data_IF_764921518790
#
_entry.id   IF_764921518790
#
_cell.length_a   1.000
_cell.length_b   1.000
_cell.length_c   1.000
_cell.angle_alpha   90.00
_cell.angle_beta   90.00
_cell.angle_gamma   90.00
#
_symmetry.space_group_name_H-M   'P 1'
#
loop_
_entity.id
_entity.type
_entity.pdbx_description
1 polymer ?
#
# COMPACT_ATOMS: atom_id res chain seq x y z
N UNK A 1 10.93 -17.53 5.54
CA UNK A 1 9.35 -17.79 5.62
C UNK A 1 9.01 -18.91 6.03
N UNK A 2 7.61 -18.87 6.48
CA UNK A 2 7.07 -20.02 6.72
C UNK A 2 6.22 -20.80 5.68
N UNK A 3 5.99 -22.70 5.81
CA UNK A 3 5.86 -22.71 4.35
C UNK A 3 4.73 -22.82 4.00
N UNK A 4 3.39 -22.39 4.69
CA UNK A 4 2.25 -22.55 4.37
C UNK A 4 1.79 -20.30 4.65
N UNK A 5 0.59 -20.51 4.06
CA UNK A 5 -0.44 -19.33 4.61
C UNK A 5 -0.42 -19.47 5.63
N UNK A 6 -1.38 -20.01 6.05
CA UNK A 6 -2.39 -20.20 7.26
C UNK A 6 -1.09 -19.92 8.17
N UNK A 7 0.54 -20.43 8.12
CA UNK A 7 1.25 -20.24 9.50
C UNK A 7 1.90 -18.85 9.19
N UNK A 8 2.19 -18.09 7.89
CA UNK A 8 2.37 -16.36 7.78
C UNK A 8 0.62 -16.03 8.41
N UNK A 9 -0.49 -16.40 8.33
CA UNK A 9 -1.66 -15.68 8.90
C UNK A 9 -1.57 -15.34 10.71
N UNK A 10 -0.77 -17.08 11.14
CA UNK A 10 -0.83 -16.90 12.38
C UNK A 10 0.44 -16.35 12.63
N UNK A 11 1.50 -15.53 12.31
CA UNK A 11 2.56 -14.83 12.51
C UNK A 11 2.19 -13.31 12.58
N UNK A 12 1.10 -13.29 11.18
CA UNK A 12 0.58 -11.55 10.81
C UNK A 12 -0.29 -11.18 11.93
N UNK A 13 -1.03 -12.22 13.01
CA UNK A 13 -2.40 -11.81 13.58
C UNK A 13 -2.59 -10.50 14.43
N UNK A 14 -1.27 -9.79 14.88
CA UNK A 14 -1.50 -8.53 15.86
C UNK A 14 -1.48 -7.75 14.85
N UNK A 15 -1.56 -7.62 13.50
CA UNK A 15 -1.76 -6.53 12.29
C UNK A 15 -2.77 -5.98 12.14
N UNK A 16 -3.96 -6.89 12.15
CA UNK A 16 -5.10 -6.38 11.57
C UNK A 16 -6.30 -6.88 13.11
N UNK A 17 -7.64 -6.35 12.73
CA UNK A 17 -8.67 -6.66 13.61
C UNK A 17 -9.01 -8.15 13.49
N UNK A 18 -10.46 -8.20 14.11
CA UNK A 18 -10.98 -9.62 14.01
C UNK A 18 -12.08 -9.09 12.78
N UNK A 19 -12.76 -8.27 12.73
CA UNK A 19 -13.17 -7.91 11.67
C UNK A 19 -12.42 -7.84 10.23
N UNK A 20 -11.20 -7.40 10.21
CA UNK A 20 -10.49 -7.20 9.09
C UNK A 20 -10.02 -9.10 8.83
N UNK A 21 -9.61 -9.66 9.89
CA UNK A 21 -9.44 -11.14 9.87
C UNK A 21 -10.47 -12.16 9.16
N UNK A 22 -11.69 -11.68 9.38
CA UNK A 22 -13.23 -12.35 9.25
C UNK A 22 -13.30 -12.12 7.54
N UNK A 23 -13.14 -10.68 6.81
CA UNK A 23 -12.82 -10.56 5.57
C UNK A 23 -11.92 -11.22 4.64
N UNK A 24 -10.81 -11.14 5.40
CA UNK A 24 -9.57 -11.90 4.61
C UNK A 24 -9.83 -13.44 4.60
N UNK A 25 -10.22 -13.72 6.17
CA UNK A 25 -10.51 -15.63 6.06
C UNK A 25 -11.58 -16.00 4.88
N UNK A 26 -12.89 -15.22 4.64
CA UNK A 26 -14.10 -15.40 4.21
C UNK A 26 -13.77 -15.99 2.85
N UNK A 27 -12.71 -15.38 1.81
CA UNK A 27 -11.93 -15.92 0.14
C UNK A 27 -12.50 -17.42 0.30
N UNK A 28 -12.56 -17.58 -0.48
CA UNK A 28 -12.79 -19.20 -1.42
C UNK A 28 -11.90 -19.82 -1.38
N UNK A 29 -10.49 -19.03 -1.81
CA UNK A 29 -9.22 -20.23 -1.67
C UNK A 29 -8.25 -19.20 -0.85
N UNK A 30 -7.08 -19.66 -0.33
CA UNK A 30 -5.65 -19.58 -0.16
C UNK A 30 -4.85 -18.22 -0.52
N UNK A 31 -5.10 -18.49 -1.55
CA UNK A 31 -4.50 -16.87 -2.55
C UNK A 31 -5.49 -16.12 -3.10
N UNK A 32 -6.80 -16.30 -2.62
CA UNK A 32 -7.55 -15.09 -2.51
C UNK A 32 -7.42 -14.26 -1.38
N UNK A 33 -7.44 -15.19 0.04
CA UNK A 33 -7.17 -14.61 1.54
C UNK A 33 -5.85 -13.65 0.92
N UNK A 34 -4.85 -14.45 0.61
CA UNK A 34 -3.85 -13.70 0.43
C UNK A 34 -3.36 -12.14 -0.15
N UNK A 35 -4.39 -11.90 -1.40
CA UNK A 35 -4.65 -11.31 -2.49
C UNK A 35 -5.42 -10.08 -0.82
N UNK A 36 -6.25 -10.83 -0.87
CA UNK A 36 -6.93 -9.63 0.68
C UNK A 36 -6.05 -9.05 1.54
N UNK A 37 -5.50 -10.19 2.27
CA UNK A 37 -4.42 -9.71 3.38
C UNK A 37 -3.77 -8.42 2.44
N UNK A 38 -3.41 -8.69 1.15
CA UNK A 38 -2.36 -7.31 0.52
C UNK A 38 -3.00 -6.47 0.58
N UNK A 39 -4.32 -6.32 0.16
CA UNK A 39 -5.26 -5.06 0.22
C UNK A 39 -5.08 -4.60 1.38
N UNK A 40 -5.37 -5.32 2.44
CA UNK A 40 -5.80 -4.21 3.70
C UNK A 40 -4.11 -4.09 4.38
N UNK A 41 -3.31 -4.78 3.96
CA UNK A 41 -1.89 -4.35 4.72
C UNK A 41 -1.77 -2.96 3.60
N UNK A 42 -1.77 -2.97 2.50
CA UNK A 42 -1.72 -1.67 1.63
C UNK A 42 -2.12 -0.59 2.07
N UNK A 43 -3.58 -0.80 2.26
CA UNK A 43 -4.79 0.08 2.69
C UNK A 43 -3.91 0.99 4.34
N UNK A 44 -3.77 -0.21 4.68
CA UNK A 44 -3.23 0.47 6.71
C UNK A 44 -1.70 1.16 6.30
N UNK A 45 -0.98 0.58 5.54
CA UNK A 45 0.78 1.34 5.12
C UNK A 45 0.27 2.79 4.31
N UNK A 46 -0.82 2.70 3.98
CA UNK A 46 -0.92 3.90 2.95
C UNK A 46 -1.57 5.26 3.88
N UNK A 47 -1.88 4.82 5.09
CA UNK A 47 -2.83 5.63 5.95
C UNK A 47 -1.16 6.15 7.33
N UNK A 48 -0.81 4.47 7.59
CA UNK A 48 0.72 5.29 8.24
C UNK A 48 1.39 5.99 7.51
N UNK A 49 1.69 6.20 6.26
CA UNK A 49 2.75 6.82 5.38
C UNK A 49 2.04 8.39 5.47
N UNK A 50 0.55 8.77 5.10
CA UNK A 50 0.47 9.87 5.38
C UNK A 50 0.03 10.56 6.73
N UNK A 51 0.25 9.75 7.84
CA UNK A 51 0.15 10.55 9.20
C UNK A 51 1.62 10.56 9.68
N UNK A 52 2.55 10.15 8.96
CA UNK A 52 4.39 9.91 8.94
C UNK A 52 4.50 9.73 10.25
N UNK A 53 3.71 8.55 11.31
CA UNK A 53 3.75 7.83 12.03
C UNK A 53 4.78 6.97 12.60
N UNK A 54 5.53 6.13 11.17
CA UNK A 54 6.88 5.25 11.23
C UNK A 54 5.76 4.22 11.72
N UNK A 55 7.22 3.02 12.09
CA UNK A 55 7.02 1.81 12.66
C UNK A 55 6.03 1.49 13.97
N UNK A 56 6.14 2.33 14.93
CA UNK A 56 5.68 2.48 16.40
C UNK A 56 4.16 1.86 16.46
N UNK A 57 3.17 2.57 15.60
CA UNK A 57 1.98 2.88 15.43
C UNK A 57 1.74 0.98 15.77
N UNK A 58 0.38 1.34 16.36
CA UNK A 58 -0.36 -0.42 16.94
C UNK A 58 -1.42 -0.25 15.92
N UNK A 59 -1.40 -0.88 14.84
CA UNK A 59 -1.86 -1.12 13.52
C UNK A 59 -3.35 -1.90 14.04
N UNK A 60 -3.75 -2.52 15.17
CA UNK A 60 -5.02 -3.02 15.60
C UNK A 60 -6.16 -1.93 15.92
N UNK A 61 -5.33 -0.68 16.17
CA UNK A 61 -6.12 0.37 16.03
C UNK A 61 -7.07 1.06 15.16
N UNK A 62 -6.61 0.70 13.64
CA UNK A 62 -6.91 0.72 12.81
C UNK A 62 -7.90 -0.28 12.58
N UNK A 63 -8.92 0.03 11.39
CA UNK A 63 -9.72 -0.88 11.14
C UNK A 63 -10.42 -0.14 9.97
N UNK A 64 -10.18 -1.25 8.41
CA UNK A 64 -10.35 -1.19 7.19
C UNK A 64 -11.73 -1.88 6.90
N UNK A 65 -12.81 -1.20 6.78
CA UNK A 65 -14.42 -1.80 5.71
C UNK A 65 -14.11 -1.59 3.99
N UNK A 66 -13.48 -2.58 3.64
CA UNK A 66 -13.33 -3.17 2.23
C UNK A 66 -14.31 -2.66 1.32
N UNK A 67 -14.68 -2.12 0.91
CA UNK A 67 -15.58 -1.70 -0.69
C UNK A 67 -15.03 -0.90 -1.78
N UNK A 68 -15.84 -2.11 -3.22
CA UNK A 68 -16.37 -3.17 -3.17
C UNK A 68 -15.38 -4.03 -2.78
N UNK A 69 -15.57 -5.66 -2.49
CA UNK A 69 -14.82 -6.85 -2.17
C UNK A 69 -13.79 -6.78 -3.23
N UNK A 70 -14.39 -7.14 -4.46
CA UNK A 70 -13.52 -7.44 -5.61
C UNK A 70 -13.24 -5.67 -6.61
N UNK A 71 -11.82 -5.83 -7.29
CA UNK A 71 -11.29 -5.07 -7.75
C UNK A 71 -11.12 -5.69 -8.87
N UNK A 72 -11.48 -4.25 -10.14
CA UNK A 72 -11.35 -4.75 -11.61
C UNK A 72 -9.76 -4.21 -11.86
N UNK A 73 -8.71 -4.57 -12.54
CA UNK A 73 -7.67 -4.33 -12.89
C UNK A 73 -7.79 -2.73 -13.56
N UNK A 74 -6.92 -1.80 -13.11
CA UNK A 74 -7.35 -0.67 -13.66
C UNK A 74 -8.20 0.28 -12.97
N UNK A 75 -9.26 -0.10 -12.66
CA UNK A 75 -10.28 1.11 -11.77
C UNK A 75 -9.59 1.29 -10.04
N UNK A 76 -10.18 2.62 -10.16
CA UNK A 76 -10.04 3.21 -8.84
C UNK A 76 -11.24 3.40 -7.81
N UNK A 77 -10.99 2.90 -7.00
CA UNK A 77 -12.15 2.16 -5.59
C UNK A 77 -12.24 3.60 -4.85
N UNK A 78 -12.94 4.09 -4.21
CA UNK A 78 -13.17 5.41 -3.11
C UNK A 78 -14.04 5.03 -2.21
N UNK A 79 -14.56 3.72 -2.31
CA UNK A 79 -16.09 3.62 -1.39
C UNK A 79 -15.38 2.64 0.22
N UNK A 80 -14.03 2.19 0.27
CA UNK A 80 -13.62 1.49 1.70
C UNK A 80 -13.39 2.81 2.74
N UNK A 81 -13.78 2.52 3.88
CA UNK A 81 -13.96 3.22 5.23
C UNK A 81 -12.39 2.54 5.69
N UNK A 82 -12.20 3.66 7.40
CA UNK A 82 -11.55 3.16 7.55
C UNK A 82 -12.15 3.83 9.35
N UNK A 83 -12.00 3.27 10.31
CA UNK A 83 -12.23 3.79 11.51
C UNK A 83 -10.74 3.31 12.66
N UNK A 84 -10.56 4.12 13.09
CA UNK A 84 -9.37 4.79 14.43
C UNK A 84 -10.29 4.74 15.56
N UNK A 85 -9.49 3.43 16.31
CA UNK A 85 -10.37 3.33 17.88
C UNK A 85 -12.16 3.03 17.99
N UNK A 86 -12.10 2.66 16.59
CA UNK A 86 -13.51 2.19 16.79
C UNK A 86 -14.56 3.37 15.86
N UNK A 87 -13.62 4.45 15.54
CA UNK A 87 -15.09 5.68 15.09
C UNK A 87 -14.49 5.86 13.99
N UNK A 88 -15.65 6.18 13.32
CA UNK A 88 -15.34 6.92 11.55
C UNK A 88 -14.63 7.85 11.27
N UNK A 89 -13.49 7.28 10.49
CA UNK A 89 -12.99 9.07 10.40
C UNK A 89 -13.32 9.19 9.09
N UNK A 90 -13.15 10.54 8.68
CA UNK A 90 -13.05 11.41 7.15
C UNK A 90 -11.88 11.26 6.49
N UNK A 91 -11.55 10.04 6.07
CA UNK A 91 -9.97 9.62 5.19
C UNK A 91 -10.71 9.50 3.93
N UNK A 92 -10.25 9.72 2.56
CA UNK A 92 -10.75 8.85 1.47
C UNK A 92 -9.66 8.34 0.87
N UNK A 93 -9.74 6.56 0.74
CA UNK A 93 -8.98 6.30 0.61
C UNK A 93 -8.93 5.68 -1.18
N UNK A 94 -8.44 6.25 -1.78
CA UNK A 94 -8.34 5.23 -3.61
C UNK A 94 -7.38 4.15 -3.60
N UNK A 95 -8.32 3.03 -3.93
CA UNK A 95 -7.85 1.40 -4.42
C UNK A 95 -7.78 1.39 -5.45
N UNK A 96 -6.45 0.87 -6.15
CA UNK A 96 -6.25 0.51 -7.60
C UNK A 96 -5.37 -0.80 -7.45
N UNK A 97 -5.84 -2.02 -8.34
CA UNK A 97 -5.30 -2.68 -9.08
C UNK A 97 -4.34 -2.97 -10.21
N UNK A 98 -3.28 -2.85 -10.21
CA UNK A 98 -2.37 -2.65 -11.32
C UNK A 98 -2.55 -3.69 -12.20
N UNK A 99 -2.19 -4.68 -11.63
CA UNK A 99 -2.14 -6.08 -12.82
C UNK A 99 -2.70 -6.82 -11.56
N UNK A 100 -2.51 -8.54 -11.62
CA UNK A 100 -3.11 -9.52 -10.97
C UNK A 100 -2.02 -9.36 -9.49
N UNK A 101 -1.05 -9.10 -9.17
CA UNK A 101 -0.46 -8.95 -8.11
C UNK A 101 -0.20 -7.77 -7.67
N UNK A 102 -0.20 -6.73 -7.95
CA UNK A 102 -0.32 -5.54 -7.27
C UNK A 102 -1.23 -4.89 -6.41
N UNK A 103 -1.72 -4.42 -5.07
CA UNK A 103 -2.34 -3.36 -4.67
C UNK A 103 -1.81 -2.13 -4.42
N UNK A 104 -2.08 -0.84 -4.71
CA UNK A 104 -2.01 0.22 -4.64
C UNK A 104 -3.26 0.99 -3.48
N UNK A 105 -3.09 1.44 -2.61
CA UNK A 105 -3.93 2.12 -1.87
C UNK A 105 -3.30 3.65 -1.60
N UNK A 106 -3.84 5.20 -1.99
CA UNK A 106 -3.38 6.25 -1.65
C UNK A 106 -4.64 6.53 -0.39
N UNK A 107 -4.04 7.27 0.66
CA UNK A 107 -4.89 7.56 1.98
C UNK A 107 -4.79 9.19 1.32
N UNK A 108 -5.85 9.85 1.53
CA UNK A 108 -6.05 11.10 1.46
C UNK A 108 -6.52 11.88 2.35
N UNK A 109 -5.66 12.67 2.98
CA UNK A 109 -5.85 13.55 4.64
C UNK A 109 -7.75 13.83 4.66
N UNK A 110 -7.86 14.27 5.65
CA UNK A 110 -9.46 14.89 6.07
C UNK A 110 -8.89 16.14 5.31
N UNK A 111 -10.51 16.38 4.62
CA UNK A 111 -10.69 17.84 4.15
C UNK A 111 -10.86 18.85 5.23
N UNK A 112 -9.66 19.55 5.41
CA UNK A 112 -9.50 20.54 6.26
C UNK A 112 -11.04 21.58 5.66
N UNK A 113 -12.26 21.62 6.57
CA UNK A 113 -13.04 22.66 5.83
C UNK A 113 -12.20 24.16 6.13
N UNK A 114 -10.81 24.51 5.55
CA UNK A 114 -9.82 25.96 5.51
C UNK A 114 -11.34 26.73 4.96
N UNK A 115 -11.75 27.74 5.81
CA UNK A 115 -12.41 28.65 5.42
C UNK A 115 -12.17 29.46 4.21
N UNK A 116 -13.03 29.37 3.63
CA UNK A 116 -12.83 30.15 2.22
C UNK A 116 -11.71 31.18 1.77
N UNK A 117 -11.50 31.33 0.46
CA UNK A 117 -11.08 31.68 -0.92
C UNK A 117 -9.75 31.61 -1.40
N UNK A 118 -9.79 30.50 -2.29
CA UNK A 118 -9.04 30.41 -3.16
C UNK A 118 -10.08 30.11 -4.48
N UNK A 119 -10.57 31.17 -4.89
CA UNK A 119 -11.19 31.26 -6.47
C UNK A 119 -10.17 30.53 -7.35
N UNK A 120 -11.07 30.01 -8.09
CA UNK A 120 -10.91 29.33 -9.35
C UNK A 120 -9.40 28.38 -9.36
N UNK A 121 -9.84 27.45 -8.67
CA UNK A 121 -8.96 25.78 -9.21
C UNK A 121 -9.86 25.10 -10.42
N UNK A 122 -9.73 24.99 -11.48
CA UNK A 122 -10.48 24.63 -12.79
C UNK A 122 -11.35 23.40 -12.28
N UNK A 123 -12.72 23.39 -12.04
CA UNK A 123 -13.20 21.70 -11.95
C UNK A 123 -12.98 21.22 -13.13
N UNK A 124 -11.42 20.61 -13.65
CA UNK A 124 -11.40 19.58 -14.66
C UNK A 124 -12.48 18.66 -14.54
N UNK A 125 -13.27 17.93 -15.50
CA UNK A 125 -13.86 16.97 -15.17
C UNK A 125 -13.12 15.93 -14.55
N UNK A 126 -13.95 14.91 -13.63
CA UNK A 126 -13.51 13.88 -13.19
C UNK A 126 -12.91 12.75 -13.66
N UNK A 127 -11.61 13.03 -14.64
CA UNK A 127 -10.96 12.12 -15.06
C UNK A 127 -10.21 11.09 -13.55
N UNK A 128 -10.82 10.02 -13.39
CA UNK A 128 -10.29 9.42 -12.43
C UNK A 128 -9.19 9.16 -12.15
N UNK A 129 -8.39 9.62 -11.23
CA UNK A 129 -7.16 9.14 -10.92
C UNK A 129 -6.33 8.27 -11.11
N UNK A 130 -6.31 7.72 -12.85
CA UNK A 130 -5.73 6.78 -12.89
C UNK A 130 -3.88 6.40 -12.86
N UNK A 131 -2.97 5.51 -12.32
CA UNK A 131 -1.74 5.75 -12.62
C UNK A 131 -1.36 5.58 -13.95
N UNK A 132 -0.09 6.63 -14.33
CA UNK A 132 0.59 6.21 -15.52
C UNK A 132 1.96 5.42 -15.14
N UNK A 133 2.24 4.52 -16.26
CA UNK A 133 3.17 4.56 -16.08
C UNK A 133 4.12 4.81 -16.74
N UNK A 134 5.42 5.13 -16.04
CA UNK A 134 6.58 5.95 -16.60
C UNK A 134 7.61 4.98 -16.96
N UNK A 135 8.32 5.44 -18.48
CA UNK A 135 9.49 4.69 -18.74
C UNK A 135 10.75 5.29 -17.95
N UNK A 136 12.30 5.13 -18.20
CA UNK A 136 13.54 5.35 -17.42
C UNK A 136 13.82 6.87 -18.08
N UNK A 137 13.49 7.06 -19.84
CA UNK A 137 13.39 8.15 -20.63
C UNK A 137 12.50 9.21 -19.77
N UNK A 138 11.32 8.55 -19.25
CA UNK A 138 10.03 9.99 -19.00
C UNK A 138 10.84 10.08 -17.66
N UNK A 139 11.18 9.39 -16.62
CA UNK A 139 11.89 9.62 -15.54
C UNK A 139 12.78 10.53 -15.31
N UNK A 140 14.09 10.27 -16.45
CA UNK A 140 15.07 11.48 -16.51
C UNK A 140 14.72 12.81 -17.79
N UNK A 141 13.54 13.13 -18.17
CA UNK A 141 13.92 13.96 -19.36
C UNK A 141 13.69 15.12 -18.74
N UNK A 142 13.53 15.79 -17.63
CA UNK A 142 13.74 16.69 -17.10
C UNK A 142 14.86 16.80 -16.20
N UNK A 143 16.08 15.36 -16.38
CA UNK A 143 17.22 15.79 -15.08
C UNK A 143 18.23 15.65 -15.23
N UNK A 144 18.88 16.69 -14.39
CA UNK A 144 19.91 17.55 -14.84
C UNK A 144 20.86 17.10 -13.28
N UNK A 145 22.59 16.86 -14.28
CA UNK A 145 23.19 16.08 -13.53
C UNK A 145 23.86 17.27 -12.22
N UNK A 146 23.69 17.02 -11.19
CA UNK A 146 24.03 17.66 -9.88
C UNK A 146 25.76 17.43 -9.28
N UNK A 147 25.56 16.05 -9.24
CA UNK A 147 27.30 15.89 -8.98
C UNK A 147 27.80 15.20 -10.78
N UNK A 148 29.61 14.71 -10.45
CA UNK A 148 30.07 14.06 -11.66
C UNK A 148 29.74 12.76 -11.19
N UNK A 149 29.96 11.95 -12.09
CA UNK A 149 29.83 10.58 -12.34
C UNK A 149 30.70 9.61 -11.60
N UNK A 150 30.34 8.66 -10.81
CA UNK A 150 30.94 8.07 -9.94
C UNK A 150 30.95 6.62 -10.42
N UNK A 151 31.90 6.52 -10.98
CA UNK A 151 32.01 5.07 -11.29
C UNK A 151 32.27 3.25 -10.37
N UNK A 152 32.33 3.73 -9.10
CA UNK A 152 32.62 3.32 -8.11
C UNK A 152 31.25 2.76 -7.64
N UNK A 153 30.47 3.23 -7.64
CA UNK A 153 29.07 3.23 -7.53
C UNK A 153 28.41 1.77 -7.92
N UNK A 154 28.90 2.15 -9.79
CA UNK A 154 28.52 0.58 -10.33
C UNK A 154 29.28 -0.81 -9.70
N UNK A 155 30.37 -0.20 -9.48
CA UNK A 155 31.30 -1.46 -8.98
C UNK A 155 30.73 -2.40 -8.18
N UNK A 156 30.75 -1.52 -7.35
CA UNK A 156 30.25 -1.61 -5.85
C UNK A 156 28.81 -2.33 -5.88
N UNK A 157 27.88 -2.42 -6.70
CA UNK A 157 26.74 -2.73 -6.84
C UNK A 157 26.86 -4.51 -7.38
N UNK A 158 27.85 -4.56 -8.15
CA UNK A 158 27.94 -5.70 -8.81
C UNK A 158 28.73 -6.77 -8.10
N UNK A 159 29.75 -6.05 -6.99
CA UNK A 159 30.37 -6.79 -6.25
C UNK A 159 29.83 -7.66 -4.92
N UNK A 160 27.82 -7.27 -4.89
CA UNK A 160 27.06 -7.84 -4.53
C UNK A 160 26.71 -9.14 -5.10
N UNK A 161 26.42 -9.81 -4.15
CA UNK A 161 25.72 -11.53 -4.20
C UNK A 161 24.48 -11.00 -4.74
N UNK A 162 23.70 -11.94 -5.41
CA UNK A 162 22.86 -11.33 -5.91
C UNK A 162 21.24 -12.37 -5.38
N UNK A 163 21.69 -12.94 -4.50
CA UNK A 163 20.90 -13.40 -3.46
C UNK A 163 21.49 -13.51 -1.74
N UNK A 164 20.70 -13.33 -0.79
CA UNK A 164 21.16 -13.41 0.25
C UNK A 164 21.52 -14.79 0.75
N UNK A 165 22.44 -15.32 1.58
CA UNK A 165 22.49 -16.40 1.92
C UNK A 165 21.36 -17.06 3.02
N UNK A 166 21.15 -18.00 2.51
CA UNK A 166 19.84 -18.90 3.17
C UNK A 166 20.22 -19.54 4.55
N UNK A 167 20.21 -18.57 5.75
CA UNK A 167 20.56 -19.70 6.76
C UNK A 167 19.54 -20.67 7.06
N UNK A 168 20.20 -21.71 6.87
CA UNK A 168 19.89 -23.24 7.17
C UNK A 168 19.94 -23.45 8.58
N UNK A 169 18.72 -23.09 9.04
CA UNK A 169 18.41 -23.16 10.78
C UNK A 169 18.80 -24.67 10.91
N UNK A 170 19.86 -24.06 12.25
CA UNK A 170 20.08 -25.57 12.67
C UNK A 170 19.63 -26.61 13.11
N UNK A 171 19.74 -27.85 12.82
CA UNK A 171 18.80 -28.72 13.29
C UNK A 171 19.54 -28.94 14.76
N UNK A 172 18.80 -29.39 15.82
CA UNK A 172 19.00 -29.93 16.63
C UNK A 172 17.84 -30.34 17.36
#
# INVERSE_FOLDING_TARGET
>A
GSSSIPNFFRIMKRQFTETEWGVIKSMSSEWMQLDMFHRHWALKESFLKAVGVGIGFNLQRIEFNVSPLQLEIGKVYKETEMLLDGEKEDWTFEETRLDDHHHVAVALGKQERFGQNHSSVCSMEPNQPQFTLLTFEDLVASGISITPEDSACWDNFCSKQESPVKQNSHSR
#
